data_IF_065265329436
#
_entry.id   IF_065265329436
#
_cell.length_a   1.000
_cell.length_b   1.000
_cell.length_c   1.000
_cell.angle_alpha   90.00
_cell.angle_beta   90.00
_cell.angle_gamma   90.00
#
_symmetry.space_group_name_H-M   'P 1'
#
loop_
_entity.id
_entity.type
_entity.pdbx_description
1 polymer ?
#
# COMPACT_ATOMS: atom_id res chain seq x y z
N UNK A 1 24.15 -21.09 -23.72
CA UNK A 1 22.97 -21.94 -22.30
C UNK A 1 23.01 -20.37 -21.34
N UNK A 2 21.19 -20.13 -21.75
CA UNK A 2 21.07 -19.24 -20.92
C UNK A 2 20.92 -19.42 -19.34
N UNK A 3 21.49 -18.84 -18.44
CA UNK A 3 21.05 -19.41 -17.11
C UNK A 3 19.94 -18.84 -16.70
N UNK A 4 19.33 -19.98 -16.31
CA UNK A 4 18.18 -19.73 -15.72
C UNK A 4 17.94 -19.30 -14.08
N UNK A 5 17.89 -17.79 -13.83
CA UNK A 5 18.54 -16.96 -12.92
C UNK A 5 16.80 -17.54 -11.91
N UNK A 6 16.21 -18.16 -12.36
CA UNK A 6 14.96 -18.47 -11.09
C UNK A 6 14.96 -19.81 -10.62
N UNK A 7 16.09 -21.16 -11.04
CA UNK A 7 16.08 -22.05 -10.55
C UNK A 7 17.16 -21.71 -9.20
N UNK A 8 17.84 -20.50 -9.01
CA UNK A 8 18.77 -19.89 -8.30
C UNK A 8 18.13 -19.76 -6.95
N UNK A 9 18.80 -19.59 -5.58
CA UNK A 9 18.33 -18.88 -4.44
C UNK A 9 17.58 -17.54 -4.73
N UNK A 10 19.13 -16.96 -5.38
CA UNK A 10 18.90 -15.57 -5.40
C UNK A 10 17.05 -15.20 -6.62
N UNK A 11 17.66 -16.10 -7.80
CA UNK A 11 16.17 -15.72 -8.40
C UNK A 11 14.64 -15.65 -7.65
N UNK A 12 15.25 -17.23 -6.67
CA UNK A 12 13.80 -16.91 -6.09
C UNK A 12 13.44 -15.76 -4.80
N UNK A 13 14.48 -15.61 -4.44
CA UNK A 13 14.68 -14.49 -3.61
C UNK A 13 13.74 -12.96 -4.25
N UNK A 14 14.76 -12.21 -5.88
CA UNK A 14 14.22 -11.54 -6.11
C UNK A 14 12.65 -11.59 -6.72
N UNK A 15 12.45 -13.16 -6.87
CA UNK A 15 10.68 -13.19 -7.78
C UNK A 15 9.90 -12.74 -6.20
N UNK A 16 10.12 -13.45 -4.79
CA UNK A 16 9.74 -13.18 -3.49
C UNK A 16 9.46 -11.48 -3.43
N UNK A 17 10.81 -11.02 -3.25
CA UNK A 17 10.76 -9.39 -3.29
C UNK A 17 9.95 -8.52 -4.15
N UNK A 18 9.83 -8.77 -5.47
CA UNK A 18 9.04 -8.38 -6.57
C UNK A 18 7.31 -8.68 -6.30
N UNK A 19 6.96 -9.81 -5.48
CA UNK A 19 5.73 -10.30 -5.22
C UNK A 19 5.15 -9.13 -3.88
N UNK A 20 6.38 -9.17 -3.04
CA UNK A 20 5.97 -8.38 -1.77
C UNK A 20 5.72 -6.88 -2.32
N UNK A 21 6.20 -6.46 -3.09
CA UNK A 21 6.81 -5.50 -3.62
C UNK A 21 5.01 -4.67 -4.46
N UNK A 22 4.75 -5.48 -5.45
CA UNK A 22 3.54 -5.27 -5.88
C UNK A 22 2.26 -5.84 -5.39
N UNK A 23 2.15 -6.33 -4.21
CA UNK A 23 1.30 -6.11 -3.10
C UNK A 23 1.13 -5.11 -2.42
N UNK A 24 2.05 -4.32 -1.78
CA UNK A 24 2.40 -3.07 -1.41
C UNK A 24 1.82 -2.13 -2.11
N UNK A 25 2.59 -1.94 -3.13
CA UNK A 25 2.41 -1.09 -4.61
C UNK A 25 0.65 -0.73 -4.76
N UNK A 26 -0.05 -2.27 -4.86
CA UNK A 26 -1.56 -2.64 -4.74
C UNK A 26 -2.15 -2.01 -3.58
N UNK A 27 -1.44 -2.03 -2.59
CA UNK A 27 -2.26 -2.01 -1.05
C UNK A 27 -2.29 -0.43 -1.17
N UNK A 28 -1.42 0.47 -1.42
CA UNK A 28 -1.07 1.33 -1.39
C UNK A 28 -2.24 2.53 -2.37
N UNK A 29 -2.12 2.15 -3.40
CA UNK A 29 -2.95 2.47 -4.72
C UNK A 29 -4.89 2.26 -4.11
N UNK A 30 -4.90 1.01 -3.60
CA UNK A 30 -6.35 0.97 -2.85
C UNK A 30 -6.46 1.82 -1.75
N UNK A 31 -5.71 2.30 -1.10
CA UNK A 31 -5.86 3.04 -0.21
C UNK A 31 -5.95 4.63 -0.87
N UNK A 32 -5.18 4.88 -1.86
CA UNK A 32 -5.41 6.33 -1.95
C UNK A 32 -6.42 6.41 -2.58
N UNK A 33 -7.34 5.85 -3.40
CA UNK A 33 -8.86 5.63 -4.22
C UNK A 33 -9.67 5.68 -2.97
N UNK A 34 -9.72 5.13 -2.26
CA UNK A 34 -10.66 5.11 -1.06
C UNK A 34 -10.36 6.43 0.12
N UNK A 35 -9.63 6.98 0.08
CA UNK A 35 -8.99 8.60 0.66
C UNK A 35 -10.14 9.41 -0.70
N UNK A 36 -9.24 9.33 -1.85
CA UNK A 36 -9.85 10.07 -2.86
C UNK A 36 -11.83 10.00 -3.15
N UNK A 37 -12.02 9.13 -2.97
CA UNK A 37 -13.44 8.53 -2.65
C UNK A 37 -14.20 9.25 -1.97
N UNK A 38 -13.88 9.16 -0.69
CA UNK A 38 -14.16 9.33 0.49
C UNK A 38 -13.86 11.39 0.24
N UNK A 39 -12.70 11.81 0.65
CA UNK A 39 -12.11 13.00 0.87
C UNK A 39 -11.85 14.24 -0.57
N UNK A 40 -11.94 13.40 -1.72
CA UNK A 40 -11.88 14.38 -3.11
C UNK A 40 -10.45 14.29 -3.10
N UNK A 41 -9.93 15.05 -4.13
CA UNK A 41 -8.65 15.18 -4.47
C UNK A 41 -8.21 16.61 -4.22
N UNK A 42 -7.18 15.58 -2.38
CA UNK A 42 -6.23 16.48 -2.16
C UNK A 42 -4.92 16.21 -1.96
N UNK A 43 -3.85 17.38 -1.70
CA UNK A 43 -2.70 16.90 -1.79
C UNK A 43 -2.25 16.54 -0.97
N UNK A 44 -1.13 15.09 -1.05
CA UNK A 44 -0.80 14.20 -0.10
C UNK A 44 -1.12 13.24 0.28
N UNK A 45 -2.49 12.61 -0.52
CA UNK A 45 -3.31 11.42 -0.53
C UNK A 45 -2.29 10.21 -0.47
N UNK A 46 -1.11 10.41 -1.55
CA UNK A 46 -0.30 9.59 -1.87
C UNK A 46 0.67 9.30 -0.32
N UNK A 47 1.42 9.81 -0.23
CA UNK A 47 1.97 9.62 1.30
C UNK A 47 1.63 9.37 2.39
N UNK A 48 -0.10 10.02 2.51
CA UNK A 48 -1.21 9.41 3.55
C UNK A 48 -1.17 7.53 2.94
N UNK A 49 -1.17 7.51 2.16
CA UNK A 49 -2.07 6.01 1.83
C UNK A 49 -0.97 4.95 2.35
N UNK A 50 0.62 5.34 1.67
CA UNK A 50 1.65 4.98 2.14
C UNK A 50 2.12 4.71 3.65
N UNK A 51 1.80 5.94 4.62
CA UNK A 51 1.58 5.40 6.07
C UNK A 51 0.61 4.83 6.41
N UNK A 52 -0.71 4.68 6.07
CA UNK A 52 -1.58 3.73 6.39
C UNK A 52 -1.25 2.59 5.93
N UNK A 53 -0.63 1.92 4.80
CA UNK A 53 -0.64 1.01 4.55
C UNK A 53 0.85 0.24 5.49
N UNK A 54 1.20 0.85 5.80
CA UNK A 54 2.54 0.65 6.21
C UNK A 54 2.56 0.57 8.08
N UNK A 55 1.60 1.26 8.47
CA UNK A 55 1.27 0.94 9.57
C UNK A 55 0.06 -0.25 10.09
N UNK A 56 -1.23 -0.12 9.39
CA UNK A 56 -2.23 -1.20 9.54
C UNK A 56 -3.50 -1.12 8.42
N UNK A 57 -2.79 -1.75 7.41
CA UNK A 57 -4.07 -1.30 6.38
C UNK A 57 -5.51 -1.63 6.63
N UNK A 58 -5.75 -3.00 7.69
CA UNK A 58 -6.94 -3.41 7.74
C UNK A 58 -7.44 -2.75 8.55
N UNK A 59 -7.16 -2.03 9.86
CA UNK A 59 -7.65 -1.43 11.07
C UNK A 59 -7.93 0.47 10.11
N UNK A 60 -7.06 0.51 9.19
CA UNK A 60 -7.16 1.99 8.58
C UNK A 60 -8.19 2.42 7.50
N UNK A 61 -8.60 1.37 6.57
CA UNK A 61 -9.35 1.05 6.18
C UNK A 61 -10.86 1.35 6.74
N UNK A 62 -10.92 0.20 8.23
CA UNK A 62 -12.26 0.06 8.87
C UNK A 62 -12.16 1.83 9.84
N UNK A 63 -11.73 2.76 9.96
CA UNK A 63 -11.52 4.08 10.44
C UNK A 63 -11.95 4.95 9.83
N UNK A 64 -11.74 4.59 8.60
CA UNK A 64 -12.25 5.83 7.14
C UNK A 64 -13.35 5.19 7.12
N UNK A 65 -13.86 3.86 6.80
CA UNK A 65 -15.62 3.12 6.46
C UNK A 65 -16.27 3.66 7.87
N UNK A 66 -16.04 3.65 9.04
CA UNK A 66 -16.45 4.51 10.67
C UNK A 66 -16.42 5.82 10.46
N UNK A 67 -15.98 6.67 9.36
CA UNK A 67 -16.16 8.07 9.09
C UNK A 67 -15.03 9.14 9.65
N UNK A 68 -13.83 8.22 10.16
CA UNK A 68 -12.76 9.19 10.67
C UNK A 68 -12.67 10.25 9.64
N UNK A 69 -12.14 11.57 10.34
CA UNK A 69 -11.74 12.73 9.47
C UNK A 69 -10.10 12.26 8.64
N UNK A 70 -9.95 13.28 7.98
CA UNK A 70 -8.39 12.92 7.38
C UNK A 70 -7.67 13.89 8.44
N UNK A 71 -7.74 14.51 9.04
CA UNK A 71 -6.89 14.86 10.67
C UNK A 71 -6.68 13.68 10.95
N UNK A 72 -7.78 12.97 11.75
CA UNK A 72 -7.71 11.66 12.39
C UNK A 72 -6.44 10.66 12.04
N UNK A 73 -7.01 10.63 10.39
CA UNK A 73 -5.69 9.67 9.86
C UNK A 73 -4.19 9.56 9.54
N UNK A 74 -4.21 11.30 9.72
CA UNK A 74 -3.05 12.02 9.14
C UNK A 74 -1.87 11.54 10.41
N UNK A 75 -2.46 11.80 11.77
CA UNK A 75 -1.95 11.58 13.29
C UNK A 75 -1.90 10.26 13.55
N UNK A 76 -2.56 9.24 12.94
CA UNK A 76 -2.07 7.52 13.01
C UNK A 76 -0.47 7.44 12.90
#
# INVERSE_FOLDING_TARGET
MPYNLADTVFGREIAEENRARGREEGLVHSMQLILQSRFGDVPGLEDLAQKLVADDHAANVARIMNGASLEDLRQS
#
